data_IF_258357986611
#
_entry.id   IF_258357986611
#
_cell.length_a   1.000
_cell.length_b   1.000
_cell.length_c   1.000
_cell.angle_alpha   90.00
_cell.angle_beta   90.00
_cell.angle_gamma   90.00
#
_symmetry.space_group_name_H-M   'P 1'
#
loop_
_entity.id
_entity.type
_entity.pdbx_description
1 polymer ?
#
# COMPACT_ATOMS: atom_id res chain seq x y z
N UNK A 1 17.23 0.27 -8.91
CA UNK A 1 17.00 0.71 -7.81
C UNK A 1 17.73 0.95 -6.48
N UNK A 2 17.77 1.98 -5.87
CA UNK A 2 18.88 1.85 -4.71
C UNK A 2 18.49 1.24 -3.19
N UNK A 3 18.86 0.19 -3.03
CA UNK A 3 18.30 -0.64 -1.64
C UNK A 3 19.16 0.31 -0.88
N UNK A 4 19.82 0.78 -0.94
CA UNK A 4 20.27 1.65 0.42
C UNK A 4 19.75 2.69 1.25
N UNK A 5 18.44 2.99 0.07
CA UNK A 5 17.60 4.47 0.39
C UNK A 5 15.99 3.66 1.33
N UNK A 6 16.42 2.20 1.00
CA UNK A 6 15.14 2.07 1.81
C UNK A 6 15.52 2.31 3.67
N UNK A 7 14.20 3.51 3.55
CA UNK A 7 14.68 4.03 4.83
C UNK A 7 13.44 4.40 5.70
N UNK A 8 12.06 4.14 5.22
CA UNK A 8 10.98 4.57 5.85
C UNK A 8 10.40 3.19 6.15
N UNK A 9 9.56 2.88 7.69
CA UNK A 9 9.50 1.74 8.30
C UNK A 9 7.38 1.98 7.66
N UNK A 10 7.26 1.14 7.03
CA UNK A 10 6.14 0.65 7.20
C UNK A 10 5.57 -0.63 7.60
N UNK A 11 3.89 -0.27 7.43
CA UNK A 11 3.71 -1.83 8.34
C UNK A 11 2.60 -2.34 7.18
N UNK A 12 2.08 -3.64 6.92
CA UNK A 12 1.06 -4.00 6.29
C UNK A 12 -0.22 -4.49 6.87
N UNK A 13 -1.03 -4.31 6.64
CA UNK A 13 -2.71 -4.72 7.34
C UNK A 13 -3.22 -5.54 6.29
N UNK A 14 -4.12 -6.58 7.62
CA UNK A 14 -4.90 -7.15 6.58
C UNK A 14 -5.95 -7.51 6.94
N UNK A 15 -7.40 -6.95 6.04
CA UNK A 15 -8.70 -6.80 6.84
C UNK A 15 -8.95 -8.74 7.22
N UNK A 16 -9.18 -8.55 8.33
CA UNK A 16 -9.63 -9.85 8.93
C UNK A 16 -11.61 -9.66 9.00
N UNK A 17 -12.44 -10.04 8.56
CA UNK A 17 -13.65 -9.92 8.14
C UNK A 17 -14.26 -10.81 9.37
N UNK A 18 -14.53 -10.44 10.51
CA UNK A 18 -15.47 -11.15 11.59
C UNK A 18 -16.52 -10.87 11.52
N UNK A 19 -17.73 -11.96 12.42
CA UNK A 19 -18.92 -11.32 12.59
C UNK A 19 -19.27 -11.34 13.80
N UNK A 20 -20.26 -10.39 14.21
CA UNK A 20 -20.01 -9.88 15.74
C UNK A 20 -21.24 -10.78 16.51
N UNK A 21 -21.97 -10.80 17.17
CA UNK A 21 -23.01 -11.99 17.97
C UNK A 21 -24.36 -11.66 16.84
N UNK A 22 -24.83 -10.49 16.21
CA UNK A 22 -25.71 -10.67 15.81
C UNK A 22 -25.52 -11.10 14.17
N UNK A 23 -24.57 -11.73 13.80
CA UNK A 23 -23.85 -11.93 12.59
C UNK A 23 -23.85 -10.92 11.47
N UNK A 24 -23.74 -9.14 12.42
CA UNK A 24 -23.28 -8.21 10.98
C UNK A 24 -21.36 -8.41 10.75
N UNK A 25 -21.12 -7.82 10.09
CA UNK A 25 -19.74 -8.35 9.08
C UNK A 25 -19.26 -6.74 9.59
N UNK A 26 -17.66 -7.37 10.26
CA UNK A 26 -16.55 -6.70 11.13
C UNK A 26 -15.51 -6.21 10.30
N UNK A 27 -15.14 -4.93 9.92
CA UNK A 27 -13.92 -4.90 9.48
C UNK A 27 -12.97 -5.17 10.14
N UNK A 28 -11.99 -5.80 10.47
CA UNK A 28 -10.64 -5.65 11.58
C UNK A 28 -9.25 -5.31 10.42
N UNK A 29 -9.14 -4.77 11.02
CA UNK A 29 -7.36 -4.85 10.01
C UNK A 29 -6.63 -5.10 11.19
N UNK A 30 -5.55 -5.90 10.41
CA UNK A 30 -4.40 -6.47 11.86
C UNK A 30 -3.13 -6.39 10.89
N UNK A 31 -2.24 -6.38 11.79
CA UNK A 31 -0.88 -6.09 11.29
C UNK A 31 -0.38 -7.53 10.79
N UNK A 32 0.55 -7.29 9.80
CA UNK A 32 0.79 -8.80 9.27
C UNK A 32 2.28 -8.81 9.16
N UNK A 33 2.66 -7.71 8.87
CA UNK A 33 4.17 -7.44 8.50
C UNK A 33 4.92 -6.00 8.54
N UNK A 34 5.75 -5.84 8.57
CA UNK A 34 6.77 -4.25 8.81
C UNK A 34 8.21 -4.52 8.43
N UNK A 35 8.16 -3.59 7.52
CA UNK A 35 9.27 -3.59 6.68
C UNK A 35 9.88 -2.10 6.44
N UNK A 36 11.26 -2.07 6.04
CA UNK A 36 11.73 -0.92 5.51
C UNK A 36 11.31 -0.49 4.02
N UNK A 37 10.75 0.30 3.61
CA UNK A 37 10.75 0.71 2.24
C UNK A 37 11.32 2.27 1.66
N UNK A 38 11.53 2.40 0.28
CA UNK A 38 11.96 3.49 -0.11
C UNK A 38 10.53 4.11 -0.65
N UNK A 39 10.01 5.29 -0.67
CA UNK A 39 8.36 5.37 -0.94
C UNK A 39 9.17 6.63 -2.30
N UNK A 40 8.15 6.77 -3.07
CA UNK A 40 8.35 7.72 -3.43
C UNK A 40 6.73 8.54 -4.07
N UNK A 41 6.80 9.64 -4.54
CA UNK A 41 5.77 10.42 -4.92
C UNK A 41 5.71 11.07 -6.18
N UNK A 42 6.58 10.41 -6.91
CA UNK A 42 6.86 11.01 -8.29
C UNK A 42 6.44 9.35 -9.27
N UNK A 43 5.24 9.08 -9.13
CA UNK A 43 4.36 8.21 -9.56
C UNK A 43 3.98 8.57 -11.00
N UNK A 44 4.13 7.81 -12.18
CA UNK A 44 3.52 8.01 -13.52
C UNK A 44 2.14 8.17 -13.63
N UNK A 45 2.57 10.08 -14.00
CA UNK A 45 1.02 10.12 -14.09
C UNK A 45 0.86 10.46 -15.64
N UNK A 46 -0.50 9.72 -15.66
CA UNK A 46 -0.94 9.94 -16.64
C UNK A 46 -2.33 10.86 -17.09
N UNK A 47 -2.36 11.16 -15.80
CA UNK A 47 -3.43 12.00 -15.67
C UNK A 47 -3.85 13.56 -16.00
N UNK A 48 -4.79 13.85 -16.42
CA UNK A 48 -4.55 15.03 -16.88
C UNK A 48 -6.02 15.84 -16.03
N UNK A 49 -5.86 16.92 -16.11
CA UNK A 49 -7.04 17.73 -15.45
C UNK A 49 -7.65 17.86 -16.15
N UNK A 50 -8.85 17.06 -16.09
CA UNK A 50 -10.32 16.97 -16.56
C UNK A 50 -10.99 17.77 -15.95
N UNK A 51 -11.52 18.63 -16.84
CA UNK A 51 -11.96 19.62 -16.39
C UNK A 51 -12.48 20.81 -15.60
N UNK A 52 -10.95 20.87 -15.47
CA UNK A 52 -10.47 21.63 -14.55
C UNK A 52 -10.68 21.49 -13.06
N UNK A 53 -10.83 20.23 -13.15
CA UNK A 53 -10.87 19.88 -11.38
C UNK A 53 -9.76 19.29 -11.09
N UNK A 54 -9.12 19.47 -9.69
CA UNK A 54 -7.93 19.08 -9.71
C UNK A 54 -8.28 17.91 -8.18
N UNK A 55 -8.31 16.38 -8.63
CA UNK A 55 -7.99 15.82 -7.59
C UNK A 55 -6.97 15.63 -7.32
N UNK A 56 -7.00 15.89 -5.48
CA UNK A 56 -6.05 15.97 -4.96
C UNK A 56 -5.72 14.26 -3.91
N UNK A 57 -5.31 13.29 -4.54
CA UNK A 57 -5.57 12.08 -4.23
C UNK A 57 -4.25 11.96 -3.86
N UNK A 58 -3.50 11.71 -3.04
CA UNK A 58 -2.16 11.96 -2.61
C UNK A 58 -1.83 10.19 -3.63
N UNK A 59 -0.96 10.16 -4.46
CA UNK A 59 -0.73 9.01 -4.73
C UNK A 59 0.98 8.82 -4.44
N UNK A 60 1.37 7.28 -3.98
CA UNK A 60 2.72 7.12 -3.23
C UNK A 60 2.87 5.45 -3.74
N UNK A 61 4.10 5.51 -4.01
CA UNK A 61 4.94 4.11 -4.41
C UNK A 61 5.66 3.64 -3.36
N UNK A 62 6.06 2.26 -2.88
CA UNK A 62 6.97 2.04 -2.00
C UNK A 62 7.21 1.05 -2.68
N UNK A 63 8.39 0.90 -2.27
CA UNK A 63 9.56 0.04 -3.04
C UNK A 63 10.03 -1.16 -1.49
N UNK A 64 10.10 -2.16 -1.62
CA UNK A 64 10.62 -3.16 -0.68
C UNK A 64 11.42 -3.96 -1.20
N UNK A 65 12.17 -4.54 0.33
CA UNK A 65 12.96 -6.26 -0.66
C UNK A 65 11.87 -7.18 -0.42
N UNK A 66 12.37 -8.41 -1.76
CA UNK A 66 11.32 -9.32 -1.89
C UNK A 66 11.25 -9.83 -0.50
N UNK A 67 9.96 -10.52 -0.37
CA UNK A 67 10.47 -11.64 1.02
C UNK A 67 8.62 -12.28 1.13
N UNK A 68 9.30 -13.61 1.12
CA UNK A 68 8.05 -14.25 1.19
C UNK A 68 6.50 -13.70 2.04
N UNK A 69 6.80 -13.01 2.97
CA UNK A 69 5.71 -12.97 3.68
C UNK A 69 5.16 -12.02 2.84
N UNK A 70 5.64 -11.55 1.68
CA UNK A 70 4.90 -10.18 0.88
C UNK A 70 4.00 -10.81 -0.38
N UNK A 71 4.91 -11.94 -0.63
CA UNK A 71 3.73 -12.60 -2.02
C UNK A 71 2.00 -12.91 -1.61
N UNK A 72 1.67 -12.72 -0.94
CA UNK A 72 0.17 -12.76 -0.31
C UNK A 72 -0.14 -11.53 -0.43
N UNK A 73 0.43 -10.28 -0.21
CA UNK A 73 -0.52 -9.11 -0.23
C UNK A 73 -1.23 -8.59 -1.52
N UNK A 74 -2.26 -8.49 -1.27
CA UNK A 74 -2.94 -8.33 -2.11
C UNK A 74 -4.00 -6.91 -2.20
N UNK A 75 -3.99 -6.36 -3.58
CA UNK A 75 -4.75 -4.33 -3.37
C UNK A 75 -5.95 -5.02 -2.51
N UNK A 76 -6.81 -5.92 -2.46
CA UNK A 76 -8.44 -5.67 -2.11
C UNK A 76 -8.17 -6.42 -0.93
N UNK A 77 -7.23 -7.03 0.00
CA UNK A 77 -7.17 -7.72 1.56
C UNK A 77 -6.54 -6.50 2.33
N UNK A 78 -5.14 -6.06 2.00
CA UNK A 78 -4.23 -5.78 2.63
C UNK A 78 -4.04 -3.98 1.93
N UNK A 79 -3.60 -2.96 3.09
CA UNK A 79 -3.30 -1.70 3.19
C UNK A 79 -1.82 -1.46 3.78
N UNK A 80 -1.97 -0.37 3.62
CA UNK A 80 -0.30 -0.02 3.92
C UNK A 80 -0.02 1.02 4.92
N UNK A 81 0.05 1.12 6.09
CA UNK A 81 0.34 1.94 7.19
C UNK A 81 1.52 2.55 7.67
N UNK A 82 1.71 3.99 7.36
CA UNK A 82 3.06 4.66 7.84
C UNK A 82 2.69 6.07 8.29
N UNK A 83 3.32 5.20 9.38
CA UNK A 83 2.88 6.48 11.14
C UNK A 83 0.96 6.84 11.62
N UNK A 84 0.74 7.36 10.99
CA UNK A 84 -0.48 7.81 11.12
C UNK A 84 -1.55 7.62 9.92
N UNK A 85 -0.46 7.69 8.82
CA UNK A 85 -1.33 7.62 7.40
C UNK A 85 -1.80 6.49 7.05
N UNK A 86 -2.75 6.18 6.26
CA UNK A 86 -3.31 4.70 5.44
C UNK A 86 -3.44 5.25 4.44
N UNK A 87 -2.33 4.14 3.37
CA UNK A 87 -2.74 3.97 1.87
C UNK A 87 -3.18 2.68 1.56
N UNK A 88 -4.28 2.90 0.54
CA UNK A 88 -4.73 1.94 0.32
C UNK A 88 -3.84 1.30 -1.22
N UNK A 89 -3.60 -0.03 -1.44
CA UNK A 89 -2.62 -0.17 -2.39
C UNK A 89 -3.40 -0.59 -3.47
N UNK A 90 -3.24 0.38 -4.52
CA UNK A 90 -3.89 0.11 -5.52
C UNK A 90 -3.57 -0.87 -6.61
N UNK A 91 -1.99 -1.31 -6.96
CA UNK A 91 -2.03 -2.35 -7.58
C UNK A 91 -0.03 -2.94 -6.65
N UNK A 92 0.31 -3.84 -7.43
CA UNK A 92 1.65 -4.56 -6.92
C UNK A 92 2.47 -4.80 -8.12
N UNK A 93 3.85 -4.30 -8.26
CA UNK A 93 4.18 -4.88 -8.98
C UNK A 93 5.77 -5.21 -8.82
N UNK A 94 5.42 -6.71 -9.03
CA UNK A 94 6.54 -7.64 -8.73
C UNK A 94 8.16 -7.56 -9.44
N UNK A 95 8.28 -6.06 -10.16
CA UNK A 95 9.43 -6.13 -10.50
C UNK A 95 10.02 -7.20 -11.85
N UNK A 96 8.96 -8.02 -12.78
CA UNK A 96 9.36 -8.39 -13.79
C UNK A 96 9.44 -10.43 -13.07
N UNK A 97 9.07 -10.15 -11.98
CA UNK A 97 9.30 -11.47 -11.82
C UNK A 97 10.54 -11.44 -11.53
N UNK A 98 11.45 -10.89 -10.86
CA UNK A 98 12.87 -10.92 -10.44
C UNK A 98 12.69 -11.70 -8.90
N UNK A 99 12.29 -11.31 -8.25
CA UNK A 99 12.11 -11.50 -6.68
C UNK A 99 13.04 -10.64 -5.85
N UNK A 100 13.31 -9.71 -6.46
CA UNK A 100 14.43 -8.75 -6.01
C UNK A 100 13.39 -7.45 -4.74
N UNK A 101 12.55 -7.13 -5.67
CA UNK A 101 12.00 -5.85 -4.46
C UNK A 101 10.35 -6.18 -5.30
N UNK A 102 9.71 -5.67 -4.43
CA UNK A 102 8.04 -5.54 -4.89
C UNK A 102 7.67 -3.50 -4.99
N UNK A 103 7.02 -3.27 -5.40
CA UNK A 103 6.77 -2.13 -5.60
C UNK A 103 5.70 -2.14 -5.27
N UNK A 104 4.55 -1.21 -4.60
CA UNK A 104 3.50 -1.03 -4.44
C UNK A 104 2.83 0.44 -4.55
N UNK A 105 2.23 0.19 -5.14
CA UNK A 105 0.96 1.53 -5.86
C UNK A 105 -0.16 1.93 -4.61
N UNK A 106 0.06 3.25 -4.16
CA UNK A 106 -1.11 3.30 -2.88
C UNK A 106 -1.22 4.84 -2.91
N UNK A 107 -2.46 4.55 -2.57
CA UNK A 107 -2.89 6.21 -2.68
C UNK A 107 -3.37 6.34 -1.28
N UNK A 108 -3.37 7.49 -0.68
CA UNK A 108 -3.70 7.74 1.15
C UNK A 108 -5.15 7.88 0.98
N UNK A 109 -6.01 7.06 1.99
CA UNK A 109 -6.96 6.96 2.55
C UNK A 109 -7.58 8.13 3.20
N UNK A 110 -8.53 8.92 2.42
CA UNK A 110 -8.93 10.08 2.83
C UNK A 110 -9.96 9.70 3.31
N UNK A 111 -9.96 10.60 5.05
CA UNK A 111 -11.14 10.38 6.34
C UNK A 111 -11.91 11.32 6.12
N UNK A 112 -12.79 11.39 6.11
CA UNK A 112 -14.32 12.38 6.42
C UNK A 112 -14.50 13.08 7.84
#
# INVERSE_FOLDING_TARGET
>A
MNIGKLNIRITFQQNMLTEDEIGNHINEWTDVFSCYATASTKVAETEKESAGQTVNTEKISFTVRYCSELKDVKPTTHRIVLGERIYNIISVDDMAFKHNSLKFYAELERRQ
#
